data_IF_579875078579
#
_entry.id   IF_579875078579
#
_cell.length_a   1.000
_cell.length_b   1.000
_cell.length_c   1.000
_cell.angle_alpha   90.00
_cell.angle_beta   90.00
_cell.angle_gamma   90.00
#
_symmetry.space_group_name_H-M   'P 1'
#
loop_
_entity.id
_entity.type
_entity.pdbx_description
1 polymer ?
#
# COMPACT_ATOMS: atom_id res chain seq x y z
N UNK A 1 37.30 -20.01 -20.16
CA UNK A 1 35.81 -19.17 -20.23
C UNK A 1 35.20 -20.47 -18.84
N UNK A 2 35.31 -19.73 -17.72
CA UNK A 2 34.58 -20.52 -16.74
C UNK A 2 33.20 -20.29 -16.13
N UNK A 3 32.31 -20.62 -16.00
CA UNK A 3 30.35 -20.48 -16.18
C UNK A 3 30.70 -20.30 -14.68
N UNK A 4 30.14 -19.42 -14.13
CA UNK A 4 29.40 -19.03 -12.41
C UNK A 4 27.96 -19.52 -12.26
N UNK A 5 27.90 -21.14 -11.87
CA UNK A 5 26.41 -21.32 -11.28
C UNK A 5 26.08 -20.67 -10.27
N UNK A 6 26.15 -19.79 -10.11
CA UNK A 6 25.47 -19.16 -8.61
C UNK A 6 23.92 -19.21 -8.47
N UNK A 7 23.44 -20.66 -8.91
CA UNK A 7 21.93 -20.56 -8.29
C UNK A 7 21.88 -20.16 -7.13
N UNK A 8 21.71 -18.97 -6.28
CA UNK A 8 21.41 -19.12 -5.23
C UNK A 8 19.56 -19.44 -4.93
N UNK A 9 19.41 -20.31 -4.60
CA UNK A 9 17.85 -21.00 -4.19
C UNK A 9 17.52 -20.02 -3.18
N UNK A 10 16.80 -18.80 -4.27
CA UNK A 10 15.59 -17.79 -2.85
C UNK A 10 14.69 -18.86 -2.04
N UNK A 11 15.56 -19.47 -1.11
CA UNK A 11 14.38 -19.38 0.29
C UNK A 11 12.61 -18.40 0.42
N UNK A 12 12.17 -18.56 0.13
CA UNK A 12 10.58 -17.93 0.11
C UNK A 12 10.69 -18.27 2.23
N UNK A 13 11.20 -16.97 2.79
CA UNK A 13 11.40 -17.17 3.89
C UNK A 13 9.49 -16.48 4.01
N UNK A 14 8.56 -17.74 4.28
CA UNK A 14 7.82 -16.80 5.09
C UNK A 14 7.58 -16.44 6.00
N UNK A 15 8.28 -15.23 6.92
CA UNK A 15 8.45 -14.36 8.10
C UNK A 15 6.71 -14.56 8.56
N UNK A 16 6.66 -15.65 9.54
CA UNK A 16 5.53 -16.11 9.91
C UNK A 16 4.72 -14.81 10.56
N UNK A 17 3.58 -15.18 10.59
CA UNK A 17 2.56 -13.61 11.00
C UNK A 17 2.51 -13.41 12.56
N UNK A 18 3.74 -12.56 12.52
CA UNK A 18 3.67 -12.09 14.13
C UNK A 18 3.18 -12.22 14.78
N UNK A 19 1.75 -12.69 15.01
CA UNK A 19 0.86 -12.13 15.93
C UNK A 19 -0.02 -11.07 16.16
N UNK A 20 0.43 -10.18 15.31
CA UNK A 20 -0.08 -8.92 15.13
C UNK A 20 -1.33 -8.96 14.26
N UNK A 21 -2.74 -9.33 14.76
CA UNK A 21 -4.20 -8.89 14.24
C UNK A 21 -4.04 -7.29 13.01
N UNK A 22 -3.90 -7.20 12.10
CA UNK A 22 -3.22 -6.43 10.79
C UNK A 22 -5.01 -6.09 11.34
N UNK A 23 -5.30 -5.05 11.38
CA UNK A 23 -6.94 -4.67 11.31
C UNK A 23 -6.92 -5.18 9.41
N UNK A 24 -8.39 -5.13 9.86
CA UNK A 24 -9.20 -5.37 8.11
C UNK A 24 -10.29 -4.63 8.12
N UNK A 25 -10.66 -4.41 6.63
CA UNK A 25 -12.20 -4.02 6.39
C UNK A 25 -12.48 -4.66 5.61
N UNK A 26 -13.66 -5.07 5.23
CA UNK A 26 -14.10 -5.71 4.59
C UNK A 26 -15.47 -5.32 3.83
N UNK A 27 -15.35 -4.97 2.43
CA UNK A 27 -15.47 -4.69 1.34
C UNK A 27 -16.70 -5.32 0.48
N UNK A 28 -17.75 -5.01 0.27
CA UNK A 28 -18.80 -6.17 -0.48
C UNK A 28 -19.23 -5.58 -1.82
N UNK A 29 -18.72 -5.54 -2.84
CA UNK A 29 -19.05 -5.06 -4.22
C UNK A 29 -19.60 -6.03 -5.32
N UNK A 30 -21.22 -6.26 -5.32
CA UNK A 30 -22.15 -7.68 -6.00
C UNK A 30 -21.12 -8.90 -5.04
N UNK A 31 -21.08 -9.58 -6.08
CA UNK A 31 -20.49 -11.07 -5.55
C UNK A 31 -19.01 -10.87 -5.44
N UNK A 32 -18.28 -9.72 -5.24
CA UNK A 32 -16.87 -9.47 -4.53
C UNK A 32 -16.46 -8.77 -3.60
N UNK A 33 -15.75 -9.99 -3.19
CA UNK A 33 -15.45 -9.37 -1.57
C UNK A 33 -14.08 -8.93 -1.50
N UNK A 34 -13.66 -7.18 -1.00
CA UNK A 34 -12.45 -6.83 -0.84
C UNK A 34 -12.41 -6.73 0.55
N UNK A 35 -11.04 -7.05 1.15
CA UNK A 35 -10.67 -7.40 2.12
C UNK A 35 -9.26 -6.79 2.27
N UNK A 36 -9.11 -5.38 3.13
CA UNK A 36 -7.74 -4.61 3.18
C UNK A 36 -7.53 -4.51 4.53
N UNK A 37 -6.36 -5.65 4.75
CA UNK A 37 -4.89 -5.44 5.94
C UNK A 37 -4.15 -4.01 5.90
N UNK A 38 -4.51 -3.33 6.43
CA UNK A 38 -4.11 -2.36 7.22
C UNK A 38 -4.23 -1.16 8.10
N UNK A 39 -3.33 -1.12 8.89
CA UNK A 39 -3.52 -0.18 10.22
C UNK A 39 -4.20 1.11 9.62
N UNK A 40 -4.12 1.74 8.41
CA UNK A 40 -5.12 2.67 7.72
C UNK A 40 -6.49 2.69 7.86
N UNK A 41 -6.85 1.25 8.11
CA UNK A 41 -8.67 0.72 7.72
C UNK A 41 -9.32 1.68 8.98
N UNK A 42 -8.28 1.85 10.31
CA UNK A 42 -9.22 1.95 11.16
C UNK A 42 -9.11 3.76 11.66
N UNK A 43 -8.04 4.19 10.89
CA UNK A 43 -8.04 5.87 10.87
C UNK A 43 -9.60 6.60 10.70
N UNK A 44 -9.39 7.32 11.89
CA UNK A 44 -11.05 8.16 11.59
C UNK A 44 -10.93 9.28 10.46
N UNK A 45 -11.92 10.01 10.12
CA UNK A 45 -11.99 11.32 9.35
C UNK A 45 -10.74 12.17 9.62
N UNK A 46 -10.27 12.64 10.89
CA UNK A 46 -9.60 14.06 11.61
C UNK A 46 -7.85 13.51 11.18
N UNK A 47 -7.75 12.13 11.96
CA UNK A 47 -6.63 11.40 11.85
C UNK A 47 -5.91 11.44 10.03
N UNK A 48 -6.99 10.94 9.13
CA UNK A 48 -6.76 10.43 7.83
C UNK A 48 -5.94 11.66 7.11
N UNK A 49 -7.21 12.91 7.27
CA UNK A 49 -6.41 14.04 6.69
C UNK A 49 -5.14 14.73 7.62
N UNK A 50 -5.02 14.59 8.43
CA UNK A 50 -3.72 14.95 9.48
C UNK A 50 -2.48 14.07 8.73
N UNK A 51 -2.78 12.61 8.40
CA UNK A 51 -1.63 11.89 7.82
C UNK A 51 -1.62 12.36 6.16
N UNK A 52 -2.36 12.52 5.53
CA UNK A 52 -2.30 13.03 4.33
C UNK A 52 -1.69 14.47 4.12
N UNK A 53 -1.46 15.21 5.08
CA UNK A 53 -1.29 16.88 4.78
C UNK A 53 0.37 16.49 5.14
N UNK A 54 0.76 15.14 6.57
CA UNK A 54 2.15 15.19 6.64
C UNK A 54 2.93 14.72 5.76
N UNK A 55 2.18 13.31 5.39
CA UNK A 55 2.58 12.71 3.78
C UNK A 55 3.11 14.22 2.47
N UNK A 56 2.34 14.83 2.50
CA UNK A 56 2.25 15.68 1.75
C UNK A 56 3.28 16.85 1.81
N UNK A 57 3.53 16.77 3.14
CA UNK A 57 4.52 18.16 3.23
C UNK A 57 6.06 17.09 2.83
N UNK A 58 6.28 16.00 3.43
CA UNK A 58 7.24 15.09 3.11
C UNK A 58 7.57 14.86 1.93
N UNK A 59 6.59 15.09 0.98
CA UNK A 59 6.63 14.76 -0.35
C UNK A 59 6.94 13.60 -0.78
N UNK A 60 5.81 12.47 -0.18
CA UNK A 60 5.42 11.14 -0.94
C UNK A 60 5.13 11.32 -1.76
N UNK A 61 6.00 10.12 -3.15
CA UNK A 61 6.21 10.46 -4.44
C UNK A 61 4.81 9.68 -4.97
N UNK A 62 3.96 8.80 -4.11
CA UNK A 62 2.91 8.26 -4.47
C UNK A 62 1.60 9.63 -4.73
N UNK A 63 1.76 10.50 -3.44
CA UNK A 63 0.57 11.33 -3.20
C UNK A 63 0.51 12.16 -4.65
N UNK A 64 1.88 12.63 -4.78
CA UNK A 64 2.04 13.72 -6.04
C UNK A 64 1.86 12.52 -7.56
N UNK A 65 2.08 11.25 -7.85
CA UNK A 65 1.96 10.84 -8.52
C UNK A 65 0.20 10.63 -8.58
N UNK A 66 -0.14 10.93 -7.75
CA UNK A 66 -1.77 10.62 -7.88
C UNK A 66 -2.66 11.67 -8.53
N UNK A 67 -2.05 13.04 -7.63
CA UNK A 67 -2.42 14.53 -7.73
C UNK A 67 -2.36 14.59 -9.02
N UNK A 68 -1.03 14.42 -9.43
CA UNK A 68 -0.65 14.68 -10.89
C UNK A 68 -1.50 14.04 -12.03
N UNK A 69 -1.75 12.84 -11.88
CA UNK A 69 -2.83 11.63 -12.72
C UNK A 69 -4.09 12.43 -12.96
N UNK A 70 -4.73 13.11 -11.59
CA UNK A 70 -6.12 13.49 -11.20
C UNK A 70 -6.20 14.99 -12.34
N UNK A 71 -5.02 15.89 -11.96
CA UNK A 71 -4.68 16.60 -12.56
C UNK A 71 -4.66 16.59 -14.23
N UNK A 72 -4.33 15.62 -14.52
CA UNK A 72 -4.15 15.36 -16.40
C UNK A 72 -5.85 14.44 -16.81
N UNK A 73 -6.33 13.96 -15.80
CA UNK A 73 -7.80 14.00 -16.46
C UNK A 73 -8.52 15.05 -16.29
N UNK A 74 -8.28 15.94 -15.85
CA UNK A 74 -9.16 17.73 -15.85
C UNK A 74 -8.43 18.16 -16.72
N UNK A 75 -7.25 18.32 -17.40
CA UNK A 75 -6.57 18.91 -18.49
C UNK A 75 -7.69 18.52 -19.98
N UNK A 76 -8.70 19.35 -19.92
CA UNK A 76 -9.36 19.52 -21.13
C UNK A 76 -8.61 19.56 -22.46
#
# INVERSE_FOLDING_TARGET
MSAINNARSHKDVSRGNAGMEIPKKEHKIGNTTVIVHSPLVTMDLEERKQWFRDEWEKGNPVLKEIAEAVHDCYKV
#
